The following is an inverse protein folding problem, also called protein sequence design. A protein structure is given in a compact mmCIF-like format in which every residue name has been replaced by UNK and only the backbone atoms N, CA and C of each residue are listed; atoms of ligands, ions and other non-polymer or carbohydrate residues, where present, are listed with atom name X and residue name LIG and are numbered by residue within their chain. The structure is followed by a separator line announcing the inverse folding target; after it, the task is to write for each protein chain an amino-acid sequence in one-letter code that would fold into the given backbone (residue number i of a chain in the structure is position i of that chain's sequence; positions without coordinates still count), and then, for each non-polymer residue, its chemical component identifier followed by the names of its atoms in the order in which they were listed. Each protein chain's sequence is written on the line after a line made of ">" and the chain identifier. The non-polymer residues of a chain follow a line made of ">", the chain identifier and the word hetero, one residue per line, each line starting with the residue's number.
data_IF_364076102534
#
_entry.id   IF_364076102534
#
_cell.length_a   1.000
_cell.length_b   1.000
_cell.length_c   1.000
_cell.angle_alpha   90.00
_cell.angle_beta   90.00
_cell.angle_gamma   90.00
#
_symmetry.space_group_name_H-M   'P 1'
#
loop_
_entity.id
_entity.type
_entity.pdbx_description
1 polymer ?
#
# COMPACT_ATOMS: atom_id res chain seq x y z
N UNK A 1 18.77 -12.79 -22.14
CA UNK A 1 19.68 -13.06 -21.40
C UNK A 1 19.92 -11.19 -21.83
N UNK A 2 20.58 -10.82 -23.26
CA UNK A 2 21.27 -9.64 -23.39
C UNK A 2 20.55 -8.37 -23.49
N UNK A 3 19.22 -8.31 -23.47
CA UNK A 3 18.23 -7.27 -23.08
C UNK A 3 17.96 -6.90 -22.00
N UNK A 4 17.98 -7.96 -21.24
CA UNK A 4 17.83 -7.68 -19.52
C UNK A 4 19.66 -7.09 -18.80
N UNK A 5 20.79 -7.35 -19.61
CA UNK A 5 21.34 -6.52 -19.48
C UNK A 5 22.02 -5.41 -19.73
N UNK A 6 21.05 -4.80 -21.24
CA UNK A 6 21.13 -3.76 -21.72
C UNK A 6 20.10 -2.90 -20.41
N UNK A 7 18.71 -3.11 -20.25
CA UNK A 7 17.78 -2.46 -19.56
C UNK A 7 18.78 -2.28 -18.09
N UNK A 8 19.54 -3.44 -17.37
CA UNK A 8 19.84 -3.35 -16.21
C UNK A 8 21.11 -1.65 -16.37
N UNK A 9 22.09 -1.55 -17.39
CA UNK A 9 23.01 -0.71 -17.73
C UNK A 9 22.07 0.76 -18.01
N UNK A 10 20.91 0.68 -18.41
CA UNK A 10 20.37 1.46 -18.72
C UNK A 10 19.70 2.07 -17.28
N UNK A 11 19.26 1.46 -16.70
CA UNK A 11 18.79 1.59 -14.89
C UNK A 11 19.77 2.31 -14.16
N UNK A 12 20.86 1.33 -13.99
CA UNK A 12 22.36 2.06 -13.40
C UNK A 12 22.62 3.57 -13.96
N UNK A 13 22.49 3.78 -14.99
CA UNK A 13 22.67 4.84 -15.98
C UNK A 13 21.98 5.88 -15.34
N UNK A 14 20.54 5.87 -15.09
CA UNK A 14 19.90 6.18 -14.81
C UNK A 14 19.86 7.12 -13.41
N UNK A 15 20.04 6.01 -12.45
CA UNK A 15 20.41 6.14 -11.17
C UNK A 15 21.04 6.98 -10.84
N UNK A 16 22.18 6.40 -11.04
CA UNK A 16 23.37 7.62 -10.56
C UNK A 16 23.30 9.03 -10.96
N UNK A 17 23.03 9.74 -12.35
CA UNK A 17 22.13 11.10 -13.01
C UNK A 17 21.46 11.38 -11.95
N UNK A 18 20.34 10.81 -11.45
CA UNK A 18 19.36 11.08 -10.52
C UNK A 18 19.62 11.19 -9.00
N UNK A 19 20.62 10.01 -8.62
CA UNK A 19 21.17 10.98 -7.05
C UNK A 19 22.46 12.02 -7.42
N UNK A 20 23.24 12.39 -8.36
CA UNK A 20 23.81 13.43 -8.65
C UNK A 20 22.86 14.55 -8.37
N UNK A 21 21.44 14.63 -9.16
CA UNK A 21 20.45 15.87 -9.33
C UNK A 21 19.93 15.48 -7.85
N UNK A 22 19.43 14.73 -7.45
CA UNK A 22 19.16 15.14 -5.65
C UNK A 22 20.30 15.26 -4.57
N UNK A 23 21.69 14.80 -4.94
CA UNK A 23 22.62 15.41 -3.96
C UNK A 23 22.71 17.50 -4.49
N UNK A 24 23.05 17.60 -5.49
CA UNK A 24 22.60 18.90 -5.56
C UNK A 24 21.42 19.52 -5.00
N UNK A 25 20.59 19.43 -5.25
CA UNK A 25 19.33 19.50 -4.46
C UNK A 25 19.33 19.92 -2.89
N UNK A 26 20.06 19.13 -2.52
CA UNK A 26 20.57 18.66 -0.57
C UNK A 26 19.49 17.79 -0.26
N UNK A 27 18.71 16.90 -1.53
CA UNK A 27 17.72 15.89 -1.10
C UNK A 27 18.14 14.89 -0.86
N UNK A 28 17.05 14.84 1.09
CA UNK A 28 17.63 13.80 1.76
C UNK A 28 18.84 14.36 2.85
N UNK A 29 19.52 15.45 3.02
CA UNK A 29 20.35 16.54 3.61
C UNK A 29 19.58 17.03 5.10
N UNK A 30 18.05 16.92 5.39
CA UNK A 30 17.18 17.57 6.28
C UNK A 30 16.46 16.43 6.71
N UNK A 31 16.07 16.49 8.18
CA UNK A 31 15.24 15.22 8.91
C UNK A 31 13.85 15.58 8.28
N UNK A 32 13.53 17.18 8.24
CA UNK A 32 12.55 17.38 8.22
C UNK A 32 11.91 17.98 6.98
N UNK A 33 11.12 16.95 6.07
CA UNK A 33 10.79 17.52 4.57
C UNK A 33 9.57 18.00 4.33
N UNK A 34 9.48 19.08 3.87
CA UNK A 34 7.84 19.49 3.60
C UNK A 34 7.19 18.20 2.22
N UNK A 35 6.05 18.09 2.25
CA UNK A 35 5.85 17.24 1.14
C UNK A 35 4.97 18.19 0.23
N UNK A 36 5.81 18.25 -1.07
CA UNK A 36 4.58 19.15 -2.00
C UNK A 36 3.18 18.60 -1.94
N UNK A 37 2.75 17.29 -2.16
CA UNK A 37 1.70 16.73 -2.02
C UNK A 37 1.70 16.32 -0.71
N UNK A 38 0.84 16.49 -0.08
CA UNK A 38 0.46 16.19 1.38
C UNK A 38 -0.75 14.90 1.24
N UNK A 39 -0.40 13.51 1.61
CA UNK A 39 -1.54 12.37 1.65
C UNK A 39 -2.44 12.99 2.88
N UNK A 40 -3.66 13.26 2.25
CA UNK A 40 -4.51 14.08 3.61
C UNK A 40 -5.49 12.59 3.08
N UNK A 41 -5.94 12.33 4.19
CA UNK A 41 -7.12 10.89 4.49
C UNK A 41 -8.70 11.68 4.00
N UNK A 42 -8.88 11.34 2.64
CA UNK A 42 -10.27 11.50 2.28
C UNK A 42 -11.27 10.54 3.09
N UNK A 43 -12.73 11.59 3.14
CA UNK A 43 -13.83 10.88 3.54
C UNK A 43 -14.12 9.76 2.98
N UNK A 44 -14.05 9.55 1.74
CA UNK A 44 -13.65 8.15 0.87
C UNK A 44 -12.93 7.12 1.32
N UNK A 45 -12.26 7.42 1.92
CA UNK A 45 -10.93 6.26 2.43
C UNK A 45 -11.99 5.77 3.74
N UNK A 46 -12.68 6.42 4.42
CA UNK A 46 -13.12 6.16 6.04
C UNK A 46 -14.07 5.60 5.65
N UNK A 47 -15.07 5.77 4.24
CA UNK A 47 -16.30 5.06 3.48
C UNK A 47 -15.77 3.47 3.41
N UNK A 48 -14.75 3.75 2.49
CA UNK A 48 -14.10 2.55 1.98
C UNK A 48 -13.81 1.45 3.27
N UNK A 49 -13.29 1.72 4.33
CA UNK A 49 -12.93 1.70 5.30
C UNK A 49 -14.23 1.02 6.29
N UNK A 50 -14.95 1.54 6.42
CA UNK A 50 -16.46 1.83 7.05
C UNK A 50 -17.06 0.54 6.19
N UNK A 51 -17.52 0.56 4.95
CA UNK A 51 -17.78 -0.58 4.48
C UNK A 51 -17.25 -2.20 4.39
N UNK A 52 -15.81 -1.88 4.66
CA UNK A 52 -14.57 -3.41 4.45
C UNK A 52 -15.25 -3.94 5.97
N UNK A 53 -15.59 -3.31 6.49
CA UNK A 53 -15.84 -3.63 8.45
C UNK A 53 -17.31 -4.29 8.33
N UNK A 54 -17.97 -3.68 7.34
CA UNK A 54 -19.90 -3.98 7.41
C UNK A 54 -20.23 -5.29 6.45
N UNK A 55 -19.17 -5.16 5.56
CA UNK A 55 -19.04 -6.60 4.68
C UNK A 55 -18.56 -7.57 5.28
N UNK A 56 -18.20 -7.74 6.38
CA UNK A 56 -17.20 -8.62 7.32
C UNK A 56 -18.24 -9.27 8.36
N UNK A 57 -18.93 -8.35 8.81
CA UNK A 57 -19.79 -7.98 10.08
C UNK A 57 -21.10 -8.79 9.11
N UNK A 58 -21.44 -8.36 7.85
CA UNK A 58 -22.69 -9.03 7.69
C UNK A 58 -22.15 -10.80 7.28
N UNK A 59 -20.75 -11.10 6.25
CA UNK A 59 -20.35 -12.26 6.18
C UNK A 59 -20.22 -12.77 7.79
N UNK A 60 -20.14 -12.94 8.64
CA UNK A 60 -20.24 -13.19 10.11
C UNK A 60 -21.35 -13.66 10.35
N UNK A 61 -22.22 -12.91 10.26
CA UNK A 61 -23.73 -12.78 10.26
C UNK A 61 -24.37 -13.90 9.70
N UNK A 62 -23.96 -13.93 8.21
CA UNK A 62 -24.60 -14.98 7.37
C UNK A 62 -23.90 -16.16 7.63
N UNK A 63 -22.74 -16.25 7.95
CA UNK A 63 -22.24 -17.57 8.30
C UNK A 63 -22.76 -18.43 9.92
N UNK A 64 -22.98 -17.30 10.61
CA UNK A 64 -24.20 -17.41 11.64
C UNK A 64 -25.34 -18.61 11.49
N UNK A 65 -26.40 -17.29 11.02
CA UNK A 65 -27.44 -17.83 10.63
C UNK A 65 -27.67 -19.27 9.58
N UNK A 66 -26.76 -19.29 8.64
CA UNK A 66 -26.44 -20.73 8.25
C UNK A 66 -25.86 -22.12 8.92
N UNK A 67 -25.56 -21.71 9.98
CA UNK A 67 -25.39 -22.81 11.36
C UNK A 67 -24.06 -23.72 10.78
N UNK A 68 -23.31 -23.01 9.42
CA UNK A 68 -21.86 -23.74 9.15
C UNK A 68 -20.78 -23.24 10.40
N UNK A 69 -20.98 -22.71 11.65
CA UNK A 69 -20.44 -22.82 12.51
C UNK A 69 -20.54 -23.50 13.76
N UNK A 70 -21.84 -24.19 13.28
CA UNK A 70 -22.33 -25.19 14.28
C UNK A 70 -21.82 -26.48 13.76
N UNK A 71 -22.05 -26.78 12.29
CA UNK A 71 -21.26 -27.88 11.74
C UNK A 71 -19.84 -27.98 11.88
N UNK A 72 -19.07 -26.75 12.08
CA UNK A 72 -17.73 -27.09 12.20
C UNK A 72 -17.26 -27.04 13.66
N UNK A 73 -18.11 -27.38 14.42
CA UNK A 73 -17.59 -27.66 16.05
C UNK A 73 -16.69 -26.38 17.07
N UNK A 74 -16.58 -25.47 16.40
CA UNK A 74 -16.09 -24.17 16.81
C UNK A 74 -16.99 -23.81 18.15
N UNK A 75 -18.14 -24.14 18.26
CA UNK A 75 -18.74 -23.40 19.86
C UNK A 75 -19.35 -24.53 19.98
N UNK A 76 -19.03 -25.10 21.10
CA UNK A 76 -19.65 -25.63 22.48
C UNK A 76 -20.66 -24.52 23.21
#
# INVERSE_FOLDING_TARGET
>A
FKQAITLMVGAIRRSDRLALAMDSKAFGAFKKRSFYRPERVEFKDVIFLISTILVILITYYIMWKIGFLKKLGISA
#
